data_IF_920973883726
#
_entry.id   IF_920973883726
#
_cell.length_a   1.000
_cell.length_b   1.000
_cell.length_c   1.000
_cell.angle_alpha   90.00
_cell.angle_beta   90.00
_cell.angle_gamma   90.00
#
_symmetry.space_group_name_H-M   'P 1'
#
loop_
_entity.id
_entity.type
_entity.pdbx_description
1 polymer ?
#
# COMPACT_ATOMS: atom_id res chain seq x y z
N UNK A 1 0.24 7.75 -4.83
CA UNK A 1 0.83 7.13 -3.72
C UNK A 1 0.89 5.77 -4.47
N UNK A 2 1.69 4.54 -4.73
CA UNK A 2 2.52 3.64 -4.64
C UNK A 2 2.19 2.86 -3.45
N UNK A 3 2.09 1.57 -3.72
CA UNK A 3 2.48 0.62 -3.35
C UNK A 3 3.11 -0.85 -3.56
N UNK A 4 3.94 -1.58 -3.13
CA UNK A 4 4.89 -2.42 -3.78
C UNK A 4 4.20 -3.72 -2.76
N UNK A 5 3.34 -4.75 -3.82
CA UNK A 5 3.51 -6.42 -3.25
C UNK A 5 4.86 -7.35 -3.26
N UNK A 6 5.32 -7.27 -2.27
CA UNK A 6 6.31 -7.84 -2.53
C UNK A 6 6.10 -9.62 -2.54
N UNK A 7 6.88 -10.20 -3.36
CA UNK A 7 6.42 -11.69 -3.77
C UNK A 7 6.57 -13.00 -2.27
N UNK A 8 7.23 -12.20 -1.49
CA UNK A 8 7.70 -13.43 -0.34
C UNK A 8 8.12 -12.45 1.02
N UNK A 9 7.76 -12.89 2.19
CA UNK A 9 7.55 -11.93 3.77
C UNK A 9 9.04 -12.01 3.87
N UNK A 10 9.87 -12.29 2.86
CA UNK A 10 11.52 -12.57 2.87
C UNK A 10 11.96 -10.89 2.65
N UNK A 11 12.93 -10.72 3.31
CA UNK A 11 13.53 -9.07 2.86
C UNK A 11 14.11 -9.01 1.72
N UNK A 12 15.26 -9.95 0.98
CA UNK A 12 15.77 -9.91 0.13
C UNK A 12 15.56 -9.73 -1.13
N UNK A 13 15.25 -8.81 -2.35
CA UNK A 13 15.60 -9.17 -3.60
C UNK A 13 14.86 -9.54 -4.42
N UNK A 14 13.59 -9.83 -4.28
CA UNK A 14 12.51 -10.58 -5.19
C UNK A 14 11.87 -9.38 -5.98
N UNK A 15 11.83 -9.51 -7.23
CA UNK A 15 10.81 -8.86 -7.97
C UNK A 15 9.38 -8.18 -7.54
N UNK A 16 9.94 -7.18 -6.53
CA UNK A 16 8.05 -6.51 -5.93
C UNK A 16 7.39 -6.21 -7.37
N UNK A 17 6.52 -6.30 -7.34
CA UNK A 17 5.15 -5.18 -8.36
C UNK A 17 4.94 -4.12 -7.73
N UNK A 18 5.45 -2.80 -7.99
CA UNK A 18 4.99 -1.73 -7.58
C UNK A 18 3.88 -1.12 -8.70
N UNK A 19 2.83 -0.76 -7.88
CA UNK A 19 2.21 0.35 -8.51
C UNK A 19 1.25 1.17 -8.05
N UNK A 20 0.89 2.06 -9.01
CA UNK A 20 0.70 3.20 -8.90
C UNK A 20 -0.96 3.53 -8.44
N UNK A 21 -1.52 3.98 -7.34
CA UNK A 21 -3.01 3.94 -6.73
C UNK A 21 -2.84 5.46 -6.47
N UNK A 22 -4.93 5.57 -5.86
CA UNK A 22 -5.04 6.26 -5.31
C UNK A 22 -5.52 6.45 -3.65
N UNK A 23 -4.69 7.36 -3.46
CA UNK A 23 -4.91 8.02 -1.77
C UNK A 23 -6.42 8.01 -1.62
N UNK A 24 -7.18 7.95 -0.57
CA UNK A 24 -8.76 8.60 -0.13
C UNK A 24 -8.16 9.21 0.87
N UNK A 25 -7.64 8.88 2.03
CA UNK A 25 -7.11 9.43 3.01
C UNK A 25 -5.68 9.26 3.90
N UNK A 26 -5.51 10.10 4.76
CA UNK A 26 -4.13 9.41 4.82
C UNK A 26 -4.20 10.15 6.48
N UNK A 27 -2.77 9.58 8.05
CA UNK A 27 -2.83 9.61 9.01
C UNK A 27 -1.37 9.29 9.15
N UNK A 28 -1.51 9.91 10.58
CA UNK A 28 0.34 9.17 11.24
C UNK A 28 0.17 7.96 11.00
N UNK A 29 -0.81 6.66 11.67
CA UNK A 29 -1.29 5.80 11.63
C UNK A 29 -1.59 4.28 10.56
N UNK A 30 -1.37 5.18 9.62
CA UNK A 30 -1.93 4.52 8.18
C UNK A 30 -2.50 5.41 7.33
N UNK A 31 -3.19 4.89 5.78
CA UNK A 31 -4.09 5.07 5.35
C UNK A 31 -5.10 4.60 4.67
N UNK A 32 -5.84 5.38 3.48
CA UNK A 32 -7.18 4.16 2.73
C UNK A 32 -6.60 4.22 1.24
N UNK A 33 -6.34 3.79 0.34
CA UNK A 33 -6.31 4.10 -1.01
C UNK A 33 -7.16 3.11 -1.67
N UNK A 34 -7.87 3.14 -3.38
CA UNK A 34 -8.51 2.41 -3.62
C UNK A 34 -7.35 1.97 -4.81
N UNK A 35 -8.18 0.35 -5.59
CA UNK A 35 -7.46 -0.15 -6.57
C UNK A 35 -8.33 -1.19 -6.97
N UNK A 36 -8.49 -1.24 -8.65
CA UNK A 36 -10.03 -2.15 -8.90
C UNK A 36 -9.57 -3.40 -8.85
N UNK A 37 -8.39 -4.23 -8.48
CA UNK A 37 -8.42 -5.32 -8.15
C UNK A 37 -8.34 -5.85 -7.01
N UNK A 38 -9.00 -7.13 -6.30
CA UNK A 38 -8.48 -7.62 -4.88
C UNK A 38 -7.19 -7.68 -4.59
N UNK A 39 -6.28 -7.60 -3.61
CA UNK A 39 -5.27 -8.14 -2.87
C UNK A 39 -5.46 -8.71 -2.16
N UNK A 40 -4.90 -10.29 -2.13
CA UNK A 40 -5.02 -11.08 -1.68
C UNK A 40 -3.79 -11.63 -0.44
N UNK A 41 -3.09 -10.31 -0.44
CA UNK A 41 -1.82 -10.57 0.41
C UNK A 41 -1.76 -9.42 1.85
N UNK A 42 -1.30 -9.60 2.97
CA UNK A 42 -1.69 -8.56 4.36
C UNK A 42 -0.63 -7.88 4.15
N UNK A 43 0.87 -8.40 4.13
CA UNK A 43 1.60 -7.24 4.20
C UNK A 43 1.96 -6.95 2.86
N UNK A 44 2.39 -5.61 2.53
CA UNK A 44 2.52 -4.17 1.81
C UNK A 44 3.58 -3.42 1.65
N UNK A 45 4.29 -2.93 1.21
CA UNK A 45 5.00 -1.71 1.06
C UNK A 45 3.97 -0.52 0.67
N UNK A 46 3.76 0.66 1.36
CA UNK A 46 3.17 1.71 0.61
C UNK A 46 4.14 2.91 0.80
N UNK A 47 4.05 3.33 -0.28
CA UNK A 47 5.16 4.56 -0.51
C UNK A 47 3.94 5.57 -0.91
N UNK A 48 4.33 6.28 -0.22
CA UNK A 48 4.35 8.12 0.39
C UNK A 48 4.69 9.15 -0.02
N UNK A 49 4.44 9.47 -1.23
CA UNK A 49 5.18 10.86 -2.12
C UNK A 49 5.38 12.01 -0.75
N UNK A 50 6.50 12.19 -0.44
CA UNK A 50 7.27 13.27 0.10
C UNK A 50 7.34 14.55 -0.71
N UNK A 51 7.89 15.38 -0.46
CA UNK A 51 8.25 16.97 -0.87
C UNK A 51 9.28 16.62 -2.38
N UNK A 52 8.67 17.12 -3.26
CA UNK A 52 9.54 16.78 -4.83
C UNK A 52 9.23 15.24 -5.29
N UNK A 53 10.67 14.89 -5.95
CA UNK A 53 10.14 13.62 -6.26
C UNK A 53 10.79 12.00 -5.09
N UNK A 54 11.04 12.63 -3.87
CA UNK A 54 11.02 11.94 -3.26
C UNK A 54 9.60 10.71 -2.86
N UNK A 55 10.23 9.15 -2.09
CA UNK A 55 9.26 8.34 -1.68
C UNK A 55 9.56 7.86 -0.49
N UNK A 56 8.41 8.09 0.77
CA UNK A 56 9.19 7.48 1.81
C UNK A 56 8.33 6.10 1.74
N UNK A 57 9.02 4.51 2.24
CA UNK A 57 7.96 3.70 2.28
C UNK A 57 7.87 3.28 3.32
N UNK A 58 7.00 2.56 3.61
CA UNK A 58 6.40 2.38 4.59
C UNK A 58 6.32 1.02 4.79
N UNK A 59 7.04 -0.33 5.73
CA UNK A 59 6.17 -1.48 5.83
C UNK A 59 4.72 -1.40 6.21
N UNK A 60 3.48 -2.39 5.76
CA UNK A 60 2.13 -1.74 6.06
C UNK A 60 1.60 -3.08 6.33
N UNK A 61 -0.10 -3.50 6.67
CA UNK A 61 -0.75 -3.74 6.94
C UNK A 61 -2.33 -4.21 6.18
N UNK A 62 -2.28 -4.64 5.35
CA UNK A 62 -4.18 -4.57 5.15
C UNK A 62 -4.63 -4.59 6.16
N UNK A 63 -5.44 -3.97 6.66
CA UNK A 63 -6.69 -4.22 7.96
C UNK A 63 -8.16 -4.18 7.41
N UNK A 64 -7.96 -3.86 6.31
CA UNK A 64 -9.43 -3.25 6.00
C UNK A 64 -9.57 -3.48 4.21
N UNK A 65 -10.37 -4.21 3.55
CA UNK A 65 -10.56 -4.46 2.49
C UNK A 65 -12.57 -4.41 1.87
N UNK A 66 -12.58 -3.38 1.63
CA UNK A 66 -13.99 -3.11 0.80
C UNK A 66 -14.25 -3.49 -0.57
N UNK A 67 -15.39 -4.24 -1.03
CA UNK A 67 -15.29 -3.82 -2.59
C UNK A 67 -16.69 -2.86 -2.72
N UNK A 68 -16.92 -2.29 -3.62
CA UNK A 68 -17.36 -1.08 -3.44
C UNK A 68 -18.19 -1.30 -5.35
N UNK A 69 -19.04 -2.48 -5.00
CA UNK A 69 -19.46 -3.03 -6.57
C UNK A 69 -20.42 -2.36 -7.23
N UNK A 70 -21.12 -1.38 -7.39
CA UNK A 70 -21.32 -0.09 -8.42
C UNK A 70 -20.26 0.52 -9.05
N UNK A 71 -19.21 0.35 -8.48
CA UNK A 71 -17.91 1.20 -9.12
C UNK A 71 -17.27 0.73 -9.57
N UNK A 72 -17.00 -0.92 -9.23
CA UNK A 72 -16.27 -1.96 -9.40
C UNK A 72 -14.67 -1.43 -9.09
N UNK A 73 -14.59 -1.39 -7.91
CA UNK A 73 -13.30 -0.84 -7.00
C UNK A 73 -13.32 -1.24 -5.26
N UNK A 74 -11.79 -1.31 -5.03
CA UNK A 74 -11.86 -1.66 -3.71
C UNK A 74 -11.50 -1.00 -2.76
N UNK A 75 -11.60 -0.51 -2.02
CA UNK A 75 -11.08 0.40 -0.80
C UNK A 75 -10.57 -0.73 0.31
N UNK A 76 -9.02 -0.04 0.23
CA UNK A 76 -8.21 -1.08 1.09
C UNK A 76 -7.87 0.42 2.36
N UNK A 77 -8.23 -0.33 3.71
CA UNK A 77 -7.58 -0.01 4.49
C UNK A 77 -5.96 -0.25 5.69
N UNK A 78 -4.69 0.89 5.30
CA UNK A 78 -3.68 -0.22 5.97
C UNK A 78 -3.25 0.56 6.95
N UNK A 79 -2.36 -0.26 7.75
CA UNK A 79 -2.08 0.10 8.87
C UNK A 79 -0.43 0.16 8.32
N UNK A 80 0.49 1.42 8.90
CA UNK A 80 1.52 1.34 9.12
C UNK A 80 2.38 0.48 10.00
N UNK A 81 3.45 -0.23 10.05
CA UNK A 81 4.31 -1.09 11.06
C UNK A 81 5.36 -0.13 11.24
N UNK A 82 6.38 0.55 9.96
CA UNK A 82 7.44 1.70 10.26
C UNK A 82 7.61 1.81 9.21
N UNK A 83 8.87 2.80 9.14
CA UNK A 83 9.10 3.44 8.03
C UNK A 83 10.64 2.02 7.33
N UNK A 84 10.23 2.08 6.39
CA UNK A 84 12.01 1.45 5.69
C UNK A 84 12.96 2.37 5.48
N UNK A 85 13.92 1.84 6.35
CA UNK A 85 15.34 2.22 6.34
C UNK A 85 16.33 1.88 5.64
N UNK A 86 16.62 2.63 4.52
CA UNK A 86 18.62 1.64 3.98
C UNK A 86 19.24 1.39 4.70
#
# INVERSE_FOLDING_TARGET
MWISLPDSDAADDQESTTIKVWARSISQSGLSFIYPFPIYRNNILVGVPVQGSQVTWFRSEIVRQKEIEEEQFFEFGVRFLGKVTA
#
